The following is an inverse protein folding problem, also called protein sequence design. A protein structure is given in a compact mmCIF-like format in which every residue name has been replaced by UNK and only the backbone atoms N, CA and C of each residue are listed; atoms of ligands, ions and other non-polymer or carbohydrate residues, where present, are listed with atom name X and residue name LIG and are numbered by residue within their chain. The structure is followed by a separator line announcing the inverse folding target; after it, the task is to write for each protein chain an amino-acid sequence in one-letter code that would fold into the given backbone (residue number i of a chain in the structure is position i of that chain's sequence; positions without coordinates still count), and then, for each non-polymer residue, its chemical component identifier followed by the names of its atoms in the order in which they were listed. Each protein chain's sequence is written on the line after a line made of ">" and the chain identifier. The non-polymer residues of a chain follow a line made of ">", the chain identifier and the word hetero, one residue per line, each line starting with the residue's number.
data_IF_255766293889
#
_entry.id   IF_255766293889
#
_cell.length_a   1.000
_cell.length_b   1.000
_cell.length_c   1.000
_cell.angle_alpha   90.00
_cell.angle_beta   90.00
_cell.angle_gamma   90.00
#
_symmetry.space_group_name_H-M   'P 1'
#
loop_
_entity.id
_entity.type
_entity.pdbx_description
1 polymer ?
#
# COMPACT_ATOMS: atom_id res chain seq x y z
N UNK A 1 -84.78 19.24 77.74
CA UNK A 1 -84.41 18.48 77.05
C UNK A 1 -83.78 19.60 75.63
N UNK A 2 -83.98 20.95 75.28
CA UNK A 2 -83.51 21.20 73.89
C UNK A 2 -82.34 21.76 74.26
N UNK A 3 -81.98 22.31 75.42
CA UNK A 3 -80.53 22.74 75.59
C UNK A 3 -79.81 21.75 75.57
N UNK A 4 -79.96 20.78 75.68
CA UNK A 4 -78.75 19.43 75.78
C UNK A 4 -78.39 19.00 74.33
N UNK A 5 -79.50 19.00 73.20
CA UNK A 5 -79.05 19.01 71.77
C UNK A 5 -78.42 19.65 71.29
N UNK A 6 -78.88 21.00 71.95
CA UNK A 6 -77.97 22.54 71.27
C UNK A 6 -76.43 22.28 71.89
N UNK A 7 -76.16 22.35 72.70
CA UNK A 7 -74.87 22.06 73.11
C UNK A 7 -74.23 20.77 72.37
N UNK A 8 -75.04 19.70 72.07
CA UNK A 8 -73.72 18.46 71.36
C UNK A 8 -74.05 18.99 69.99
N UNK A 9 -75.29 19.66 69.82
CA UNK A 9 -74.84 20.13 68.12
C UNK A 9 -74.04 20.93 67.92
N UNK A 10 -74.11 21.97 68.68
CA UNK A 10 -72.58 22.67 68.82
C UNK A 10 -71.24 22.24 68.52
N UNK A 11 -70.92 21.35 69.79
CA UNK A 11 -69.78 20.43 69.48
C UNK A 11 -69.22 19.80 68.06
N UNK A 12 -70.33 18.91 67.59
CA UNK A 12 -69.75 18.61 66.22
C UNK A 12 -69.68 19.35 65.35
N UNK A 13 -70.60 20.53 65.46
CA UNK A 13 -70.17 21.32 64.34
C UNK A 13 -68.74 21.90 64.33
N UNK A 14 -68.40 21.68 65.63
CA UNK A 14 -67.06 22.75 65.62
C UNK A 14 -66.00 21.53 65.46
N UNK A 15 -66.11 20.11 65.37
CA UNK A 15 -65.31 19.06 65.28
C UNK A 15 -65.50 18.49 63.65
N UNK A 16 -66.59 18.93 62.73
CA UNK A 16 -66.95 19.13 61.69
C UNK A 16 -66.25 20.24 60.87
N UNK A 17 -65.95 21.03 61.11
CA UNK A 17 -65.37 22.29 60.78
C UNK A 17 -63.34 22.17 60.87
N UNK A 18 -63.28 21.47 61.79
CA UNK A 18 -61.82 21.53 62.32
C UNK A 18 -61.19 20.28 61.42
N UNK A 19 -62.20 18.65 61.26
CA UNK A 19 -62.09 18.04 60.45
C UNK A 19 -61.95 18.05 58.48
N UNK A 20 -63.42 18.86 58.24
CA UNK A 20 -62.63 19.39 56.71
C UNK A 20 -62.05 20.71 56.74
N UNK A 21 -61.59 21.73 57.65
CA UNK A 21 -60.24 22.53 57.19
C UNK A 21 -58.68 21.41 57.24
N UNK A 22 -58.71 20.39 58.28
CA UNK A 22 -57.61 19.74 58.23
C UNK A 22 -57.65 18.69 56.84
N UNK A 23 -58.64 18.12 56.54
CA UNK A 23 -58.82 17.30 55.00
C UNK A 23 -58.32 18.41 54.15
N UNK A 24 -59.23 19.78 53.59
CA UNK A 24 -58.43 20.68 52.65
C UNK A 24 -56.91 20.95 52.87
N UNK A 25 -56.23 21.17 54.38
CA UNK A 25 -55.13 21.55 53.93
C UNK A 25 -53.68 20.33 53.81
N UNK A 26 -54.80 19.08 53.97
CA UNK A 26 -53.76 17.48 54.57
C UNK A 26 -53.88 17.72 52.73
N UNK A 27 -54.82 17.84 51.84
CA UNK A 27 -54.73 17.26 50.33
C UNK A 27 -54.01 18.43 49.49
N UNK A 28 -53.98 19.96 49.70
CA UNK A 28 -53.51 20.85 49.25
C UNK A 28 -51.84 20.64 49.36
N UNK A 29 -51.53 19.96 50.73
CA UNK A 29 -49.66 19.84 51.08
C UNK A 29 -49.53 18.37 50.14
N UNK A 30 -50.38 17.28 50.01
CA UNK A 30 -50.20 16.37 49.47
C UNK A 30 -50.23 16.74 47.78
N UNK A 31 -50.99 17.23 47.49
CA UNK A 31 -50.79 18.05 45.68
C UNK A 31 -49.22 18.81 45.79
N UNK A 32 -49.10 19.58 46.73
CA UNK A 32 -47.77 20.07 46.27
C UNK A 32 -46.53 19.50 46.59
N UNK A 33 -46.30 18.13 47.62
CA UNK A 33 -45.29 16.96 47.15
C UNK A 33 -45.54 16.76 46.19
N UNK A 34 -46.67 16.19 45.79
CA UNK A 34 -46.64 15.05 44.53
C UNK A 34 -46.39 15.91 43.28
N UNK A 35 -46.60 17.61 43.18
CA UNK A 35 -46.00 18.14 41.84
C UNK A 35 -44.46 18.79 41.82
N UNK A 36 -44.08 18.72 43.27
CA UNK A 36 -42.60 19.39 43.55
C UNK A 36 -41.79 17.69 43.11
N UNK A 37 -42.29 16.30 43.54
CA UNK A 37 -41.92 15.09 43.35
C UNK A 37 -41.60 15.46 41.77
N UNK A 38 -42.65 15.27 40.91
CA UNK A 38 -42.94 15.15 39.35
C UNK A 38 -42.14 16.10 39.18
N UNK A 39 -42.08 17.90 39.22
CA UNK A 39 -40.63 18.61 38.82
C UNK A 39 -39.52 18.03 39.01
N UNK A 40 -39.15 17.13 39.98
CA UNK A 40 -37.94 16.78 40.05
C UNK A 40 -37.26 16.01 39.14
N UNK A 41 -38.27 14.69 39.26
CA UNK A 41 -37.80 13.82 38.21
C UNK A 41 -38.13 13.95 36.57
N UNK A 42 -38.88 15.34 36.72
CA UNK A 42 -38.17 15.68 35.27
C UNK A 42 -37.43 16.63 35.08
N UNK A 43 -37.04 17.16 35.85
CA UNK A 43 -35.35 18.12 36.03
C UNK A 43 -34.87 16.71 35.80
N UNK A 44 -34.47 16.08 36.81
CA UNK A 44 -33.56 14.88 36.52
C UNK A 44 -33.61 14.21 35.24
N UNK A 45 -34.77 13.74 35.05
CA UNK A 45 -35.03 13.55 33.15
C UNK A 45 -34.70 14.08 32.13
N UNK A 46 -34.77 14.88 32.26
CA UNK A 46 -33.45 16.51 31.12
C UNK A 46 -32.27 16.25 31.52
N UNK A 47 -31.49 16.29 33.04
CA UNK A 47 -30.11 16.79 33.39
C UNK A 47 -29.51 15.36 32.25
N UNK A 48 -30.50 13.84 33.12
CA UNK A 48 -29.64 12.74 32.13
C UNK A 48 -29.84 12.75 30.83
N UNK A 49 -30.90 13.02 29.88
CA UNK A 49 -30.60 13.34 28.49
C UNK A 49 -29.48 14.19 28.31
N UNK A 50 -29.53 15.20 28.97
CA UNK A 50 -28.00 16.02 28.27
C UNK A 50 -26.98 15.54 28.32
N UNK A 51 -26.94 14.98 29.58
CA UNK A 51 -25.42 14.35 30.04
C UNK A 51 -25.37 13.25 29.05
N UNK A 52 -26.29 12.09 28.36
CA UNK A 52 -26.28 11.32 27.70
C UNK A 52 -25.66 11.68 26.14
N UNK A 53 -26.70 12.74 25.91
CA UNK A 53 -26.48 13.22 24.33
C UNK A 53 -24.98 14.33 24.73
N UNK A 54 -24.63 14.66 25.96
CA UNK A 54 -22.87 15.35 25.75
C UNK A 54 -22.19 14.11 25.78
N UNK A 55 -22.42 13.13 26.54
CA UNK A 55 -21.38 11.98 26.14
C UNK A 55 -21.41 10.91 25.26
N UNK A 56 -22.50 11.17 24.10
CA UNK A 56 -22.17 10.85 22.68
C UNK A 56 -21.91 11.65 21.81
N UNK A 57 -21.64 13.16 21.89
CA UNK A 57 -20.99 13.96 21.46
C UNK A 57 -19.29 13.97 21.49
N UNK A 58 -19.30 14.09 22.92
CA UNK A 58 -17.75 13.91 23.38
C UNK A 58 -16.97 12.57 22.46
N UNK A 59 -17.95 11.26 22.65
CA UNK A 59 -17.25 10.11 21.95
C UNK A 59 -17.37 10.04 20.34
N UNK A 60 -18.15 10.72 20.07
CA UNK A 60 -17.87 11.55 18.63
C UNK A 60 -16.95 12.14 18.13
N UNK A 61 -16.41 13.49 18.89
CA UNK A 61 -15.70 13.77 18.66
C UNK A 61 -14.63 13.13 19.19
N UNK A 62 -14.02 12.59 19.99
CA UNK A 62 -13.01 11.38 20.24
C UNK A 62 -12.32 10.66 19.47
N UNK A 63 -13.72 10.11 19.03
CA UNK A 63 -13.34 9.08 17.74
C UNK A 63 -12.75 10.05 16.24
N UNK A 64 -13.49 11.22 16.04
CA UNK A 64 -13.07 11.82 14.78
C UNK A 64 -11.57 12.42 14.99
N UNK A 65 -11.35 13.22 16.37
CA UNK A 65 -9.65 13.23 16.89
C UNK A 65 -8.74 11.89 16.66
N UNK A 66 -8.51 10.96 16.93
CA UNK A 66 -8.55 9.38 17.09
C UNK A 66 -8.12 9.14 15.49
N UNK A 67 -9.40 9.63 14.58
CA UNK A 67 -8.77 8.99 13.58
C UNK A 67 -8.27 10.13 12.51
N UNK A 68 -8.50 11.32 12.71
CA UNK A 68 -7.64 12.44 12.18
C UNK A 68 -5.94 12.16 12.52
N UNK A 69 -5.95 11.99 13.86
CA UNK A 69 -4.36 11.23 14.43
C UNK A 69 -3.77 10.54 13.39
N UNK A 70 -4.15 9.23 13.63
CA UNK A 70 -4.10 8.33 12.69
C UNK A 70 -3.72 8.53 11.21
N UNK A 71 -4.58 9.61 10.44
CA UNK A 71 -4.72 9.69 9.14
C UNK A 71 -3.04 10.86 9.15
N UNK A 72 -3.01 11.59 10.11
CA UNK A 72 -1.75 12.81 10.06
C UNK A 72 -0.58 11.57 10.37
N UNK A 73 -0.38 10.77 10.84
CA UNK A 73 0.47 9.97 11.55
C UNK A 73 0.87 8.84 9.75
N UNK A 74 -0.24 8.23 9.71
CA UNK A 74 -0.07 7.73 8.20
C UNK A 74 0.49 8.63 6.97
N UNK A 75 0.66 10.09 7.13
CA UNK A 75 1.12 11.02 6.57
C UNK A 75 2.82 11.02 6.50
N UNK A 76 3.11 11.41 7.67
CA UNK A 76 4.13 11.51 8.70
C UNK A 76 4.96 10.84 8.34
N UNK A 77 4.70 9.11 8.46
CA UNK A 77 5.15 8.08 7.96
C UNK A 77 5.73 7.56 6.51
N UNK A 78 4.83 8.26 5.43
CA UNK A 78 5.06 8.40 4.76
C UNK A 78 6.01 9.57 3.43
N UNK A 79 5.64 10.64 4.82
CA UNK A 79 6.37 11.46 3.91
C UNK A 79 8.01 12.11 4.40
N UNK A 80 7.72 11.89 5.69
CA UNK A 80 9.59 12.27 6.59
C UNK A 80 10.43 10.14 6.20
N UNK A 81 11.45 10.26 5.70
CA UNK A 81 12.37 9.86 5.43
C UNK A 81 12.64 9.64 7.29
N UNK A 82 13.22 8.05 7.52
CA UNK A 82 13.55 7.85 8.54
C UNK A 82 14.76 6.87 8.47
N UNK A 83 15.63 7.15 9.88
CA UNK A 83 16.94 6.76 9.43
C UNK A 83 17.83 6.60 8.29
N UNK A 84 18.36 5.65 7.79
CA UNK A 84 19.38 5.74 6.87
C UNK A 84 18.69 6.76 5.77
N UNK A 85 17.50 6.52 5.32
CA UNK A 85 16.66 7.65 4.04
C UNK A 85 16.66 8.69 4.78
N UNK A 86 16.78 9.16 5.99
CA UNK A 86 16.57 10.83 6.41
C UNK A 86 18.03 11.35 6.02
N UNK A 87 19.19 10.29 5.89
CA UNK A 87 20.81 10.89 6.42
C UNK A 87 20.80 11.01 4.57
N UNK A 88 20.54 10.08 3.78
CA UNK A 88 20.56 10.50 2.07
C UNK A 88 19.58 11.94 1.70
N UNK A 89 18.30 11.77 1.95
CA UNK A 89 17.08 13.18 1.84
C UNK A 89 18.27 14.32 2.26
N UNK A 90 18.90 14.58 3.23
CA UNK A 90 19.65 15.59 3.93
C UNK A 90 20.73 15.99 3.39
N UNK A 91 21.37 14.34 2.37
CA UNK A 91 22.92 14.84 1.57
C UNK A 91 22.32 15.14 0.32
N UNK A 92 20.83 14.74 -0.59
CA UNK A 92 20.60 15.06 -1.56
C UNK A 92 20.20 16.53 -1.66
N UNK A 93 19.02 16.97 -0.23
CA UNK A 93 19.30 18.42 -0.19
C UNK A 93 20.16 19.95 0.14
N UNK A 94 21.75 19.03 0.75
CA UNK A 94 22.90 19.76 0.54
C UNK A 94 23.24 20.00 -0.74
N UNK A 95 23.40 19.23 -1.94
CA UNK A 95 23.89 18.66 -2.72
C UNK A 95 23.10 19.85 -4.01
N UNK A 96 21.71 20.33 -3.34
CA UNK A 96 20.65 20.55 -4.33
C UNK A 96 21.45 22.32 -3.39
N UNK A 97 21.53 22.74 -2.26
CA UNK A 97 21.56 23.95 -2.06
C UNK A 97 23.21 24.06 -1.83
N UNK A 98 24.11 23.21 -2.88
CA UNK A 98 25.46 23.63 -3.18
C UNK A 98 25.20 24.11 -4.97
N UNK A 99 23.87 24.03 -5.50
CA UNK A 99 24.33 24.12 -7.14
C UNK A 99 23.94 23.08 -7.56
N UNK A 100 23.69 21.97 -7.51
CA UNK A 100 23.74 20.78 -7.83
C UNK A 100 22.03 20.69 -8.62
N UNK A 101 21.36 21.02 -9.69
CA UNK A 101 20.50 21.08 -10.25
C UNK A 101 19.62 19.35 -10.09
N UNK A 102 18.18 19.45 -9.36
CA UNK A 102 17.84 18.20 -9.06
C UNK A 102 17.74 17.09 -9.73
N UNK A 103 17.35 17.53 -11.45
CA UNK A 103 17.21 16.70 -12.33
C UNK A 103 18.41 16.08 -12.30
N UNK A 104 19.74 16.07 -12.15
CA UNK A 104 20.95 15.31 -12.15
C UNK A 104 20.96 14.71 -10.79
N UNK A 105 20.24 14.80 -9.76
CA UNK A 105 20.73 14.47 -8.35
C UNK A 105 19.33 12.60 -9.06
N UNK A 106 18.34 13.25 -9.60
CA UNK A 106 17.48 11.78 -10.28
C UNK A 106 17.64 11.22 -10.97
N UNK A 107 18.41 11.91 -11.80
CA UNK A 107 19.40 10.64 -12.69
C UNK A 107 20.40 9.77 -12.10
N UNK A 108 20.86 10.27 -10.99
CA UNK A 108 21.86 9.19 -10.63
C UNK A 108 21.32 8.34 -9.71
N UNK A 109 20.41 8.31 -9.26
CA UNK A 109 19.18 7.55 -8.70
C UNK A 109 18.73 6.81 -9.06
N UNK A 110 18.39 7.42 -10.48
CA UNK A 110 18.10 5.94 -11.59
C UNK A 110 19.00 5.13 -12.25
N UNK A 111 19.77 5.74 -12.07
CA UNK A 111 21.48 4.89 -12.75
C UNK A 111 21.91 4.23 -11.64
N UNK A 112 22.07 4.39 -10.51
CA UNK A 112 22.17 3.49 -9.27
C UNK A 112 21.63 1.97 -9.13
N UNK A 113 20.91 1.50 -10.07
CA UNK A 113 20.86 0.25 -9.98
C UNK A 113 21.44 -0.91 -9.26
N UNK A 114 21.21 -2.02 -9.43
CA UNK A 114 21.84 -3.04 -8.79
C UNK A 114 22.46 -3.81 -10.10
N UNK A 115 24.13 -3.77 -9.81
CA UNK A 115 25.02 -4.27 -11.02
C UNK A 115 24.72 -5.59 -11.00
N UNK A 116 24.43 -6.53 -11.70
CA UNK A 116 24.60 -7.66 -12.00
C UNK A 116 26.19 -8.12 -12.38
N UNK A 117 26.88 -8.36 -11.97
CA UNK A 117 28.72 -8.98 -12.13
C UNK A 117 27.74 -10.62 -12.38
N UNK A 118 27.98 -11.04 -13.20
CA UNK A 118 27.85 -11.93 -14.21
C UNK A 118 30.00 -12.81 -13.94
N UNK A 119 30.23 -13.84 -13.70
CA UNK A 119 31.16 -14.15 -13.35
C UNK A 119 31.67 -14.63 -14.65
N UNK A 120 32.98 -13.98 -15.41
CA UNK A 120 33.44 -14.18 -16.65
C UNK A 120 33.93 -15.92 -16.74
N UNK A 121 33.78 -17.10 -15.99
CA UNK A 121 34.01 -18.23 -16.19
C UNK A 121 33.32 -18.81 -17.53
N UNK A 122 33.40 -17.88 -18.34
CA UNK A 122 32.69 -18.48 -19.53
C UNK A 122 33.11 -18.71 -20.64
N UNK A 123 32.43 -19.73 -21.31
CA UNK A 123 32.84 -20.72 -22.91
C UNK A 123 32.73 -19.97 -23.58
N UNK A 124 33.74 -19.24 -24.75
CA UNK A 124 33.37 -18.92 -25.49
C UNK A 124 34.26 -19.21 -26.83
N UNK A 125 33.00 -19.23 -28.25
CA UNK A 125 33.14 -20.16 -29.34
C UNK A 125 32.84 -18.91 -30.60
N UNK A 126 33.52 -19.46 -31.72
CA UNK A 126 33.14 -19.03 -32.52
C UNK A 126 32.56 -20.19 -33.68
N UNK A 127 31.65 -19.27 -34.72
CA UNK A 127 31.49 -20.18 -35.68
C UNK A 127 30.97 -19.73 -36.57
N UNK A 128 30.43 -20.05 -37.98
CA UNK A 128 29.81 -19.77 -38.83
C UNK A 128 28.68 -19.09 -39.04
N UNK A 129 28.38 -17.93 -39.53
CA UNK A 129 26.70 -17.23 -39.44
C UNK A 129 26.30 -18.09 -41.14
N UNK A 130 25.35 -18.70 -41.09
CA UNK A 130 24.34 -19.18 -42.06
C UNK A 130 23.86 -17.77 -43.27
N UNK A 131 24.10 -18.24 -44.16
CA UNK A 131 23.72 -17.16 -45.79
C UNK A 131 22.95 -17.24 -46.45
N UNK A 132 21.78 -16.82 -46.94
CA UNK A 132 20.39 -17.38 -47.79
C UNK A 132 19.33 -17.80 -47.12
N UNK A 133 18.65 -18.00 -48.50
CA UNK A 133 16.89 -18.01 -47.69
C UNK A 133 16.34 -19.26 -47.12
N UNK A 134 17.37 -20.53 -46.55
CA UNK A 134 17.39 -21.35 -45.89
C UNK A 134 18.71 -21.47 -44.91
N UNK A 135 18.38 -21.84 -44.30
CA UNK A 135 19.19 -22.12 -43.09
C UNK A 135 19.53 -24.04 -42.85
N UNK A 136 20.91 -23.45 -43.14
CA UNK A 136 20.61 -25.74 -43.26
C UNK A 136 20.32 -26.22 -41.74
N UNK A 137 20.25 -27.31 -41.50
CA UNK A 137 19.87 -28.00 -40.22
C UNK A 137 21.36 -28.06 -39.48
N UNK A 138 23.08 -28.34 -39.89
CA UNK A 138 23.79 -28.06 -38.97
C UNK A 138 24.75 -26.78 -39.32
N UNK A 139 23.59 -25.49 -39.52
CA UNK A 139 24.02 -24.24 -39.08
C UNK A 139 23.97 -24.04 -37.11
N UNK A 140 25.09 -23.31 -36.85
CA UNK A 140 25.12 -22.87 -35.36
C UNK A 140 26.14 -23.58 -35.12
N UNK A 141 25.67 -23.43 -33.72
CA UNK A 141 27.16 -24.12 -33.30
C UNK A 141 25.67 -24.54 -31.33
N UNK A 142 26.52 -26.03 -30.65
CA UNK A 142 26.15 -26.29 -29.71
C UNK A 142 27.15 -26.15 -28.24
N UNK A 143 26.30 -25.36 -27.23
CA UNK A 143 27.39 -25.31 -26.34
C UNK A 143 26.59 -25.79 -25.31
N UNK A 144 27.28 -26.28 -24.25
CA UNK A 144 26.67 -27.05 -22.47
C UNK A 144 26.32 -28.33 -22.59
N UNK A 145 27.10 -29.03 -23.45
CA UNK A 145 26.96 -30.75 -24.04
C UNK A 145 25.49 -31.12 -24.30
N UNK A 146 25.04 -29.76 -25.57
CA UNK A 146 23.73 -30.16 -26.33
C UNK A 146 22.78 -28.96 -25.73
N UNK A 147 22.57 -28.56 -24.86
CA UNK A 147 21.89 -28.05 -23.82
C UNK A 147 20.84 -26.53 -24.13
N UNK A 148 22.36 -25.98 -25.30
CA UNK A 148 22.29 -24.68 -25.77
C UNK A 148 22.67 -24.59 -26.76
N UNK A 149 21.84 -24.50 -28.09
CA UNK A 149 21.85 -24.25 -29.63
C UNK A 149 21.59 -22.51 -29.92
N UNK A 150 22.71 -22.07 -30.45
CA UNK A 150 22.78 -21.13 -31.13
C UNK A 150 22.91 -20.83 -32.40
N UNK A 151 21.93 -20.34 -33.08
CA UNK A 151 22.04 -20.14 -34.41
C UNK A 151 21.78 -18.71 -35.23
N UNK A 152 22.70 -18.53 -36.03
CA UNK A 152 23.02 -16.63 -36.56
C UNK A 152 22.95 -16.98 -37.76
N UNK A 153 21.61 -16.51 -38.27
CA UNK A 153 21.75 -16.27 -40.10
C UNK A 153 21.38 -14.79 -40.44
N UNK A 154 21.78 -15.25 -41.77
CA UNK A 154 21.42 -13.73 -42.40
C UNK A 154 21.24 -13.86 -44.00
N UNK A 155 20.08 -12.72 -44.47
CA UNK A 155 20.06 -12.94 -46.20
C UNK A 155 20.86 -12.79 -47.10
N UNK A 156 22.37 -11.93 -46.91
CA UNK A 156 22.91 -11.96 -47.97
C UNK A 156 24.36 -11.59 -47.28
N UNK A 157 25.78 -12.01 -47.79
CA UNK A 157 27.04 -11.60 -46.88
C UNK A 157 27.40 -10.83 -46.87
N UNK A 158 26.87 -10.07 -47.89
CA UNK A 158 27.27 -8.24 -48.05
C UNK A 158 26.44 -7.19 -46.47
N UNK A 159 25.28 -8.25 -46.00
CA UNK A 159 24.38 -7.36 -45.16
C UNK A 159 25.10 -6.66 -44.21
N UNK A 160 24.76 -5.88 -43.59
CA UNK A 160 25.32 -5.98 -41.81
C UNK A 160 24.36 -6.20 -40.76
N UNK A 161 24.97 -7.43 -40.33
CA UNK A 161 24.57 -7.94 -39.41
C UNK A 161 24.31 -7.44 -37.95
N UNK A 162 24.60 -6.20 -37.81
CA UNK A 162 23.98 -5.70 -36.74
C UNK A 162 22.35 -5.44 -37.20
N UNK A 163 22.22 -5.17 -38.36
CA UNK A 163 20.59 -4.93 -38.50
C UNK A 163 19.93 -6.24 -39.61
N UNK A 164 20.75 -7.10 -40.09
CA UNK A 164 20.15 -8.31 -41.17
C UNK A 164 20.28 -9.60 -40.49
N UNK A 165 20.94 -9.57 -39.63
CA UNK A 165 21.21 -10.77 -38.58
C UNK A 165 20.17 -11.07 -38.06
N UNK A 166 19.54 -12.61 -38.11
CA UNK A 166 18.52 -13.13 -36.65
C UNK A 166 19.26 -14.26 -36.62
N UNK A 167 19.13 -14.05 -35.17
CA UNK A 167 19.60 -15.02 -33.90
C UNK A 167 18.58 -15.88 -33.06
N UNK A 168 18.82 -17.10 -33.48
CA UNK A 168 17.49 -18.16 -32.80
C UNK A 168 18.82 -18.29 -31.10
N UNK A 169 17.85 -18.59 -30.19
CA UNK A 169 18.71 -19.65 -29.07
C UNK A 169 17.73 -20.32 -28.71
N UNK A 170 18.03 -21.58 -28.56
CA UNK A 170 17.49 -22.87 -28.23
C UNK A 170 18.01 -23.34 -26.99
N UNK A 171 17.24 -23.26 -25.75
CA UNK A 171 17.57 -24.12 -25.15
C UNK A 171 16.77 -24.87 -23.95
N UNK A 172 17.55 -25.91 -23.36
CA UNK A 172 16.86 -27.44 -23.19
C UNK A 172 15.84 -27.34 -23.00
N UNK A 173 14.55 -27.50 -22.91
CA UNK A 173 13.05 -27.31 -22.10
C UNK A 173 12.73 -25.87 -21.98
N UNK A 174 12.95 -24.86 -22.76
CA UNK A 174 12.50 -23.92 -23.12
C UNK A 174 12.39 -23.13 -24.70
N UNK A 175 11.44 -22.83 -25.14
CA UNK A 175 10.77 -22.37 -26.46
C UNK A 175 12.17 -21.42 -27.51
N UNK A 176 12.24 -21.70 -29.12
CA UNK A 176 13.42 -21.06 -29.82
C UNK A 176 13.10 -19.64 -29.61
N UNK A 177 13.70 -18.73 -28.59
CA UNK A 177 13.82 -17.48 -28.74
C UNK A 177 14.30 -16.85 -30.12
N UNK A 178 13.56 -15.77 -30.64
CA UNK A 178 14.72 -15.43 -32.19
C UNK A 178 14.52 -13.86 -31.87
N UNK A 179 15.47 -13.50 -32.32
CA UNK A 179 16.20 -11.99 -32.12
C UNK A 179 16.52 -11.05 -33.36
N UNK A 180 16.36 -10.20 -34.04
CA UNK A 180 17.35 -9.60 -34.98
C UNK A 180 18.38 -8.52 -34.49
N UNK A 181 19.00 -8.71 -35.42
CA UNK A 181 20.33 -7.91 -35.36
C UNK A 181 21.33 -8.43 -34.20
N UNK A 182 22.58 -8.24 -34.32
CA UNK A 182 23.54 -7.88 -33.31
C UNK A 182 24.08 -6.38 -32.97
N UNK A 183 25.20 -6.90 -31.66
CA UNK A 183 25.10 -8.07 -30.92
C UNK A 183 23.71 -8.13 -29.86
N UNK A 184 23.71 -9.06 -29.52
CA UNK A 184 22.73 -10.04 -28.53
C UNK A 184 22.88 -10.41 -27.13
N UNK A 185 22.25 -9.95 -26.33
CA UNK A 185 22.47 -10.25 -24.82
C UNK A 185 21.16 -11.02 -24.18
N UNK A 186 21.22 -11.98 -23.78
CA UNK A 186 19.64 -12.45 -23.42
C UNK A 186 20.34 -13.27 -22.16
N UNK A 187 19.72 -13.58 -21.12
CA UNK A 187 19.88 -14.61 -20.08
C UNK A 187 18.65 -15.93 -20.42
N UNK A 188 19.35 -17.32 -19.90
CA UNK A 188 18.77 -18.35 -20.22
C UNK A 188 18.52 -18.63 -19.03
N UNK A 189 17.50 -19.56 -18.42
CA UNK A 189 17.87 -20.68 -17.32
C UNK A 189 17.50 -21.95 -17.99
N UNK A 190 18.86 -22.66 -16.89
CA UNK A 190 18.94 -23.83 -17.54
C UNK A 190 18.60 -25.07 -15.55
N UNK A 191 17.55 -25.54 -15.83
CA UNK A 191 17.99 -25.82 -14.80
C UNK A 191 17.56 -24.94 -13.46
N UNK A 192 18.74 -24.88 -12.34
CA UNK A 192 18.81 -23.70 -11.19
C UNK A 192 19.65 -22.47 -11.38
N UNK A 193 20.33 -22.72 -12.87
CA UNK A 193 20.90 -21.59 -13.31
C UNK A 193 20.84 -20.98 -14.54
N UNK A 194 21.36 -19.67 -14.08
CA UNK A 194 21.42 -18.58 -15.30
C UNK A 194 21.97 -18.09 -15.77
N UNK A 195 22.09 -18.44 -17.11
CA UNK A 195 23.58 -18.42 -17.98
C UNK A 195 23.10 -17.41 -19.13
N UNK A 196 23.95 -15.85 -18.75
CA UNK A 196 24.06 -14.74 -20.29
C UNK A 196 24.42 -15.62 -20.97
N UNK A 197 24.14 -15.82 -22.15
CA UNK A 197 24.14 -15.88 -23.52
C UNK A 197 24.09 -14.50 -24.26
N UNK A 198 26.23 -14.01 -24.58
CA UNK A 198 25.97 -12.99 -25.50
C UNK A 198 26.28 -13.44 -26.96
N UNK A 199 25.92 -13.24 -27.74
CA UNK A 199 26.48 -13.13 -29.11
C UNK A 199 26.74 -11.89 -30.38
N UNK A 200 28.23 -11.75 -30.57
CA UNK A 200 28.43 -10.97 -31.21
C UNK A 200 28.96 -11.19 -32.70
N UNK A 201 29.71 -10.55 -33.36
CA UNK A 201 30.39 -10.44 -34.61
C UNK A 201 31.53 -9.41 -34.97
N UNK A 202 32.52 -9.96 -34.41
CA UNK A 202 33.46 -8.97 -34.28
C UNK A 202 34.89 -8.91 -36.02
N UNK A 203 34.01 -10.57 -36.87
CA UNK A 203 34.87 -10.89 -38.02
C UNK A 203 33.79 -11.11 -38.80
N UNK A 204 33.64 -10.63 -40.20
CA UNK A 204 32.74 -10.71 -41.23
C UNK A 204 32.67 -12.77 -41.40
N UNK A 205 31.70 -12.96 -41.49
CA UNK A 205 31.21 -14.25 -42.08
C UNK A 205 31.11 -14.95 -40.56
N UNK A 206 31.32 -14.59 -39.20
CA UNK A 206 31.56 -15.48 -38.08
C UNK A 206 31.00 -14.70 -37.12
N UNK A 207 30.12 -15.06 -35.99
CA UNK A 207 29.86 -14.98 -34.83
C UNK A 207 30.14 -15.77 -33.38
N UNK A 208 30.59 -15.22 -32.47
CA UNK A 208 31.15 -15.62 -31.31
C UNK A 208 30.22 -15.52 -30.17
N UNK A 209 29.60 -16.51 -29.83
CA UNK A 209 28.64 -16.63 -28.65
C UNK A 209 29.61 -16.92 -27.08
N UNK A 210 29.47 -15.81 -26.26
CA UNK A 210 30.24 -16.51 -25.53
C UNK A 210 29.12 -16.56 -23.79
N UNK A 211 28.93 -17.59 -23.47
CA UNK A 211 27.80 -18.17 -22.14
C UNK A 211 29.05 -17.23 -21.00
N UNK A 212 28.21 -17.07 -19.45
CA UNK A 212 28.47 -16.69 -18.59
C UNK A 212 27.53 -17.28 -17.68
N UNK A 213 27.87 -17.70 -16.45
CA UNK A 213 27.04 -18.42 -15.22
C UNK A 213 26.66 -16.51 -14.50
N UNK A 214 25.32 -16.31 -13.84
CA UNK A 214 24.83 -15.41 -13.20
C UNK A 214 23.99 -16.47 -12.19
#
# INVERSE_FOLDING_TARGET
>A
MFLWFAKWGTVLAIFAGLAFWSYRGGLDLARAEVTALERRLEALGTETRTLHATNARLEGELRQARQDYAALQRRYERDVPAGDAAAMFRLAQERIAAGVPRARVEQLLRDAGPVVRCEGRGTSRRFAVAYGPRVPENAGIELHDGLIRVVVSAPNQTDDLTRAATVVIQAAGQEPQSFTGLPQRQSVVLGNAEIAVSVTSEIRGFATVALSGC
#
